data_IF_193850866850
#
_entry.id   IF_193850866850
#
_cell.length_a   1.000
_cell.length_b   1.000
_cell.length_c   1.000
_cell.angle_alpha   90.00
_cell.angle_beta   90.00
_cell.angle_gamma   90.00
#
_symmetry.space_group_name_H-M   'P 1'
#
loop_
_entity.id
_entity.type
_entity.pdbx_description
1 polymer ?
#
# COMPACT_ATOMS: atom_id res chain seq x y z
N UNK A 1 6.73 10.35 8.49
CA UNK A 1 6.06 10.12 8.37
C UNK A 1 4.20 10.92 8.91
N UNK A 2 4.49 11.81 9.74
CA UNK A 2 3.17 12.08 10.67
C UNK A 2 2.15 13.06 10.18
N UNK A 3 3.27 13.84 8.98
CA UNK A 3 2.96 14.71 8.46
C UNK A 3 1.92 14.33 6.49
N UNK A 4 3.04 13.01 6.17
CA UNK A 4 2.32 12.53 4.84
C UNK A 4 1.00 11.71 5.45
N UNK A 5 1.06 11.15 6.60
CA UNK A 5 -0.42 10.50 7.19
C UNK A 5 -1.42 11.09 7.10
N UNK A 6 -1.67 12.43 7.63
CA UNK A 6 -2.40 13.47 7.60
C UNK A 6 -3.12 14.13 6.07
N UNK A 7 -1.42 14.35 5.39
CA UNK A 7 -1.62 14.61 3.91
C UNK A 7 -3.21 13.39 3.31
N UNK A 8 -2.66 12.56 3.39
CA UNK A 8 -3.28 11.01 2.59
C UNK A 8 -4.62 11.05 3.31
N UNK A 9 -5.10 11.33 4.81
CA UNK A 9 -6.13 10.99 5.19
C UNK A 9 -6.77 12.64 4.89
N UNK A 10 -6.43 13.96 4.91
CA UNK A 10 -6.85 15.12 3.93
C UNK A 10 -7.64 15.22 2.46
N UNK A 11 -6.60 14.36 1.77
CA UNK A 11 -7.35 13.61 0.25
C UNK A 11 -8.40 12.84 0.37
N UNK A 12 -8.10 11.51 1.34
CA UNK A 12 -9.46 10.60 1.40
C UNK A 12 -10.63 11.32 1.54
N UNK A 13 -10.35 12.12 3.15
CA UNK A 13 -11.87 12.99 3.53
C UNK A 13 -12.33 14.01 2.62
N UNK A 14 -11.49 14.86 1.57
CA UNK A 14 -11.72 15.80 0.66
C UNK A 14 -12.65 15.37 -0.25
N UNK A 15 -12.00 13.58 -1.27
CA UNK A 15 -12.73 13.12 -2.29
C UNK A 15 -13.95 12.40 -1.51
N UNK A 16 -13.91 12.46 -0.19
CA UNK A 16 -15.16 11.66 0.47
C UNK A 16 -16.57 12.53 0.60
N UNK A 17 -16.08 13.69 1.34
CA UNK A 17 -16.93 14.99 0.89
C UNK A 17 -17.57 15.43 -0.33
N UNK A 18 -16.27 15.27 -1.34
CA UNK A 18 -17.06 15.75 -2.89
C UNK A 18 -18.32 14.41 -3.34
N UNK A 19 -18.07 13.42 -2.54
CA UNK A 19 -18.69 12.46 -2.80
C UNK A 19 -18.47 11.42 -4.09
N UNK A 20 -16.86 11.93 -4.50
CA UNK A 20 -16.56 11.17 -6.01
C UNK A 20 -16.05 9.57 -5.43
N UNK A 21 -16.81 8.67 -6.11
CA UNK A 21 -16.31 7.26 -5.29
C UNK A 21 -15.02 6.55 -5.79
N UNK A 22 -14.14 7.25 -7.24
CA UNK A 22 -13.49 7.16 -7.62
C UNK A 22 -12.12 7.80 -7.19
N UNK A 23 -12.29 9.17 -6.72
CA UNK A 23 -10.86 9.59 -6.28
C UNK A 23 -11.06 9.05 -4.84
N UNK A 24 -11.91 8.80 -4.19
CA UNK A 24 -11.92 8.26 -2.43
C UNK A 24 -10.96 6.92 -2.86
N UNK A 25 -11.87 5.97 -3.73
CA UNK A 25 -10.76 4.91 -3.83
C UNK A 25 -9.22 4.75 -3.81
N UNK A 26 -8.72 6.22 -5.01
CA UNK A 26 -7.18 5.99 -5.18
C UNK A 26 -6.72 6.86 -4.13
N UNK A 27 -7.11 7.98 -3.60
CA UNK A 27 -6.65 7.96 -2.49
C UNK A 27 -6.74 7.20 -1.32
N UNK A 28 -7.93 6.78 -1.27
CA UNK A 28 -7.37 5.44 -0.08
C UNK A 28 -6.27 4.15 -0.69
N UNK A 29 -6.12 4.22 -1.96
CA UNK A 29 -5.18 2.61 -2.30
C UNK A 29 -3.55 3.86 -2.24
N UNK A 30 -3.69 4.82 -2.58
CA UNK A 30 -2.65 6.00 -2.37
C UNK A 30 -1.97 5.77 -0.71
N UNK A 31 -2.64 5.72 -0.03
CA UNK A 31 -2.45 6.19 1.61
C UNK A 31 -1.86 4.62 2.25
N UNK A 32 -2.57 3.56 1.63
CA UNK A 32 -2.00 2.19 1.58
C UNK A 32 -0.26 1.90 1.14
N UNK A 33 -0.62 2.32 0.04
CA UNK A 33 0.80 1.96 -0.59
C UNK A 33 1.73 3.27 0.37
N UNK A 34 1.93 4.26 0.61
CA UNK A 34 2.50 4.98 1.77
C UNK A 34 2.88 3.89 2.97
N UNK A 35 1.43 3.66 3.75
CA UNK A 35 1.51 2.85 4.75
C UNK A 35 2.89 1.64 4.36
N UNK A 36 2.39 1.13 3.50
CA UNK A 36 3.39 -0.30 3.27
C UNK A 36 4.67 0.14 2.93
N UNK A 37 5.29 0.96 2.21
CA UNK A 37 6.49 1.75 2.35
C UNK A 37 6.96 2.42 3.43
N UNK A 38 6.68 2.65 4.57
CA UNK A 38 6.93 3.44 5.71
C UNK A 38 6.90 1.82 6.85
N UNK A 39 5.76 0.87 6.76
CA UNK A 39 6.27 -0.59 7.33
C UNK A 39 7.74 -1.24 7.11
N UNK A 40 7.97 -1.01 5.66
CA UNK A 40 8.80 -1.47 4.97
C UNK A 40 10.24 -1.14 5.37
N UNK A 41 10.58 0.39 5.59
CA UNK A 41 11.33 1.20 6.02
C UNK A 41 12.01 0.93 7.33
N UNK A 42 10.71 0.93 8.24
CA UNK A 42 10.96 0.44 9.35
C UNK A 42 11.01 -0.90 9.77
N UNK A 43 10.80 -1.68 9.53
CA UNK A 43 10.85 -3.17 9.14
C UNK A 43 12.41 -3.35 9.15
N UNK A 44 13.00 -4.27 10.27
CA UNK A 44 13.86 -4.97 10.03
C UNK A 44 14.76 -5.47 8.92
N UNK A 45 14.84 -5.69 8.09
CA UNK A 45 14.85 -6.67 6.60
C UNK A 45 15.83 -7.51 6.71
N UNK A 46 16.33 -7.65 7.88
CA UNK A 46 18.03 -8.53 8.56
C UNK A 46 17.25 -9.63 9.44
N UNK A 47 15.77 -8.98 10.25
CA UNK A 47 15.44 -9.98 11.41
C UNK A 47 14.92 -10.69 10.84
N UNK A 48 15.80 -12.61 11.08
CA UNK A 48 14.76 -13.39 10.85
C UNK A 48 13.80 -14.20 11.24
N UNK A 49 12.55 -13.50 11.52
CA UNK A 49 11.83 -13.44 11.91
C UNK A 49 10.68 -12.25 11.12
N UNK A 50 11.29 -11.56 10.41
CA UNK A 50 10.41 -10.92 9.21
C UNK A 50 9.49 -11.35 8.22
N UNK A 51 9.00 -11.06 8.29
CA UNK A 51 7.45 -11.95 7.72
C UNK A 51 7.50 -11.28 6.31
N UNK A 52 8.10 -10.62 6.09
CA UNK A 52 8.52 -10.06 4.30
C UNK A 52 8.14 -10.62 3.29
N UNK A 53 7.75 -12.33 3.47
CA UNK A 53 7.07 -12.90 1.97
C UNK A 53 5.79 -12.32 2.23
N UNK A 54 5.26 -12.15 3.30
CA UNK A 54 3.50 -11.52 2.74
C UNK A 54 3.49 -10.23 1.93
N UNK A 55 4.72 -9.37 1.90
CA UNK A 55 4.26 -8.13 0.66
C UNK A 55 5.06 -8.75 -0.37
N UNK A 56 5.90 -9.25 -0.54
CA UNK A 56 6.58 -10.33 -2.21
C UNK A 56 5.63 -10.75 -2.94
N UNK A 57 4.28 -11.05 -2.58
CA UNK A 57 3.73 -12.24 -2.80
C UNK A 57 2.23 -11.53 -3.66
N UNK A 58 3.15 -10.90 -4.89
CA UNK A 58 2.10 -10.26 -6.03
C UNK A 58 1.84 -12.26 -6.87
N UNK A 59 0.08 -12.14 -6.24
CA UNK A 59 -0.07 -13.45 -7.14
C UNK A 59 -0.73 -13.55 -8.52
N UNK A 60 -0.43 -12.26 -8.94
CA UNK A 60 -0.81 -12.08 -10.77
C UNK A 60 0.27 -12.67 -11.79
N UNK A 61 1.94 -13.38 -10.79
CA UNK A 61 3.14 -13.32 -12.03
C UNK A 61 3.26 -14.83 -12.19
N UNK A 62 2.33 -15.82 -11.43
CA UNK A 62 2.39 -17.21 -11.40
C UNK A 62 1.78 -18.01 -11.82
N UNK A 63 0.94 -17.79 -13.14
CA UNK A 63 0.34 -18.77 -14.09
C UNK A 63 0.51 -18.07 -15.28
N UNK A 64 1.64 -18.36 -15.74
CA UNK A 64 2.30 -17.89 -17.42
C UNK A 64 3.59 -18.71 -17.64
N UNK A 65 4.44 -19.40 -17.08
CA UNK A 65 5.60 -20.38 -17.15
C UNK A 65 5.37 -22.12 -17.27
N UNK A 66 4.11 -22.52 -18.22
CA UNK A 66 4.35 -23.79 -18.12
C UNK A 66 3.67 -23.86 -19.31
N UNK A 67 4.50 -23.62 -20.43
CA UNK A 67 3.94 -24.69 -21.84
C UNK A 67 5.55 -24.89 -22.27
N UNK A 68 6.03 -26.08 -22.35
CA UNK A 68 6.92 -26.09 -22.72
C UNK A 68 7.67 -27.65 -22.09
#
# INVERSE_FOLDING_TARGET
>A
YREEWLDDHAKILAALQRKDPIAAKNAMWQHLENVKQRLLELSDIDDPNFDGYLFSSNPVVLQGAENG
#
